data_IF_221267395313
#
_entry.id   IF_221267395313
#
_cell.length_a   1.000
_cell.length_b   1.000
_cell.length_c   1.000
_cell.angle_alpha   90.00
_cell.angle_beta   90.00
_cell.angle_gamma   90.00
#
_symmetry.space_group_name_H-M   'P 1'
#
loop_
_entity.id
_entity.type
_entity.pdbx_description
1 polymer ?
#
# COMPACT_ATOMS: atom_id res chain seq x y z
N UNK A 1 30.00 -24.56 -39.56
CA UNK A 1 31.02 -24.70 -38.35
C UNK A 1 30.72 -23.93 -37.12
N UNK A 2 30.92 -24.82 -35.93
CA UNK A 2 30.64 -24.02 -34.49
C UNK A 2 31.14 -23.08 -34.25
N UNK A 3 30.69 -22.39 -33.47
CA UNK A 3 31.46 -20.46 -33.07
C UNK A 3 31.91 -21.34 -32.08
N UNK A 4 32.07 -22.11 -31.22
CA UNK A 4 32.49 -22.54 -29.92
C UNK A 4 33.93 -22.66 -29.57
N UNK A 5 35.04 -22.50 -29.21
CA UNK A 5 35.91 -22.86 -28.87
C UNK A 5 36.29 -24.59 -28.81
N UNK A 6 37.10 -25.38 -29.46
CA UNK A 6 37.36 -27.07 -29.48
C UNK A 6 37.50 -27.02 -28.21
N UNK A 7 38.65 -26.38 -27.73
CA UNK A 7 38.89 -26.44 -25.89
C UNK A 7 38.03 -27.47 -25.29
N UNK A 8 37.85 -28.02 -24.28
CA UNK A 8 36.70 -28.75 -22.91
C UNK A 8 36.94 -28.18 -21.96
N UNK A 9 38.25 -27.46 -21.84
CA UNK A 9 38.55 -26.88 -20.50
C UNK A 9 37.97 -25.36 -20.38
N UNK A 10 38.14 -24.87 -21.33
CA UNK A 10 37.59 -23.33 -22.12
C UNK A 10 36.19 -23.43 -22.08
N UNK A 11 35.64 -23.98 -22.44
CA UNK A 11 34.07 -24.59 -22.39
C UNK A 11 33.58 -24.77 -21.53
N UNK A 12 34.31 -25.69 -20.46
CA UNK A 12 33.48 -25.45 -18.97
C UNK A 12 34.04 -24.48 -18.03
N UNK A 13 34.64 -23.38 -18.32
CA UNK A 13 34.90 -22.04 -17.86
C UNK A 13 34.13 -20.85 -18.33
N UNK A 14 33.30 -21.08 -19.75
CA UNK A 14 32.61 -20.41 -20.80
C UNK A 14 30.81 -20.90 -19.70
N UNK A 15 30.72 -22.32 -19.46
CA UNK A 15 29.70 -22.61 -18.85
C UNK A 15 29.54 -22.18 -17.41
N UNK A 16 30.38 -22.32 -16.45
CA UNK A 16 30.46 -21.80 -15.19
C UNK A 16 29.93 -20.29 -15.20
N UNK A 17 30.64 -19.78 -16.01
CA UNK A 17 30.48 -18.04 -15.92
C UNK A 17 29.04 -17.62 -16.38
N UNK A 18 28.30 -18.61 -17.53
CA UNK A 18 27.13 -18.11 -17.82
C UNK A 18 26.13 -18.60 -16.83
N UNK A 19 26.56 -19.88 -15.71
CA UNK A 19 25.20 -20.31 -14.67
C UNK A 19 25.32 -19.20 -13.84
N UNK A 20 26.61 -18.68 -14.01
CA UNK A 20 26.69 -17.40 -12.56
C UNK A 20 25.82 -16.32 -12.68
N UNK A 21 25.71 -16.27 -14.12
CA UNK A 21 25.37 -15.13 -15.10
C UNK A 21 24.01 -15.21 -15.02
N UNK A 22 23.48 -16.21 -15.36
CA UNK A 22 21.83 -16.60 -15.09
C UNK A 22 21.37 -16.54 -13.53
N UNK A 23 22.31 -16.75 -12.94
CA UNK A 23 21.31 -17.54 -11.19
C UNK A 23 21.68 -15.43 -10.88
N UNK A 24 22.81 -14.84 -11.02
CA UNK A 24 23.02 -13.42 -10.84
C UNK A 24 21.59 -12.31 -11.73
N UNK A 25 21.73 -12.85 -12.42
CA UNK A 25 19.87 -12.22 -12.90
C UNK A 25 18.83 -12.74 -13.31
N UNK A 26 18.36 -13.87 -12.68
CA UNK A 26 17.30 -14.55 -12.09
C UNK A 26 16.25 -13.66 -11.30
N UNK A 27 16.39 -12.90 -10.35
CA UNK A 27 15.50 -11.95 -9.77
C UNK A 27 15.45 -10.88 -10.62
N UNK A 28 15.82 -10.05 -11.50
CA UNK A 28 15.38 -9.39 -12.72
C UNK A 28 14.32 -9.91 -13.73
N UNK A 29 14.30 -11.35 -14.19
CA UNK A 29 13.54 -12.30 -14.44
C UNK A 29 11.99 -12.30 -13.96
N UNK A 30 12.28 -12.63 -12.32
CA UNK A 30 11.21 -13.08 -11.63
C UNK A 30 10.53 -11.89 -11.44
N UNK A 31 11.15 -10.38 -11.34
CA UNK A 31 10.20 -9.22 -11.10
C UNK A 31 9.96 -9.06 -12.33
N UNK A 32 10.55 -9.23 -13.66
CA UNK A 32 9.69 -8.82 -14.81
C UNK A 32 8.38 -9.36 -15.51
N UNK A 33 8.45 -11.05 -14.55
CA UNK A 33 7.25 -12.05 -14.64
C UNK A 33 6.51 -11.35 -14.05
N UNK A 34 6.46 -10.92 -12.68
CA UNK A 34 5.23 -10.59 -12.16
C UNK A 34 4.77 -9.36 -12.46
N UNK A 35 5.42 -8.42 -12.80
CA UNK A 35 4.77 -7.18 -13.56
C UNK A 35 4.23 -7.10 -14.76
N UNK A 36 4.73 -8.29 -15.32
CA UNK A 36 3.34 -8.81 -16.87
C UNK A 36 2.36 -9.62 -16.56
N UNK A 37 2.60 -10.13 -15.36
CA UNK A 37 1.38 -10.23 -14.66
C UNK A 37 0.57 -9.78 -14.12
N UNK A 38 1.03 -9.05 -13.89
CA UNK A 38 0.30 -7.85 -13.04
C UNK A 38 -0.43 -6.73 -14.24
N UNK A 39 -0.05 -6.62 -15.27
CA UNK A 39 -0.27 -5.85 -16.68
C UNK A 39 -1.34 -6.35 -17.13
N UNK A 40 -1.18 -8.21 -17.31
CA UNK A 40 -1.80 -9.09 -17.77
C UNK A 40 -3.62 -8.82 -17.29
N UNK A 41 -3.36 -9.03 -15.79
CA UNK A 41 -4.57 -8.86 -14.90
C UNK A 41 -4.96 -7.13 -14.67
N UNK A 42 -4.70 -6.33 -15.26
CA UNK A 42 -5.25 -5.24 -15.53
C UNK A 42 -5.80 -5.17 -16.74
N UNK A 43 -4.99 -5.67 -17.55
CA UNK A 43 -5.61 -5.30 -18.89
C UNK A 43 -7.43 -6.49 -18.15
N UNK A 44 -7.02 -6.93 -18.60
CA UNK A 44 -8.80 -8.11 -18.01
C UNK A 44 -9.59 -7.41 -17.37
N UNK A 45 -9.08 -7.07 -16.48
CA UNK A 45 -10.04 -5.64 -15.11
C UNK A 45 -11.00 -4.52 -16.39
N UNK A 46 -9.91 -4.24 -16.94
CA UNK A 46 -10.40 -3.02 -17.96
C UNK A 46 -10.73 -3.32 -19.29
N UNK A 47 -10.83 -4.70 -19.97
CA UNK A 47 -11.78 -5.07 -21.02
C UNK A 47 -12.80 -5.29 -20.59
N UNK A 48 -13.25 -6.25 -19.12
CA UNK A 48 -14.42 -6.08 -18.48
C UNK A 48 -15.45 -4.82 -19.08
N UNK A 49 -16.36 -4.98 -19.42
CA UNK A 49 -17.33 -3.93 -19.68
C UNK A 49 -17.75 -3.85 -17.99
N UNK A 50 -18.40 -2.13 -18.18
CA UNK A 50 -18.68 -2.00 -17.05
C UNK A 50 -19.96 -2.55 -16.18
N UNK A 51 -19.63 -3.85 -15.04
CA UNK A 51 -20.92 -4.76 -14.94
C UNK A 51 -21.64 -3.53 -14.03
N UNK A 52 -22.73 -3.38 -14.48
CA UNK A 52 -24.34 -2.81 -14.21
C UNK A 52 -24.53 -3.21 -12.65
N UNK A 53 -23.85 -2.75 -11.68
CA UNK A 53 -24.41 -3.34 -10.31
C UNK A 53 -25.85 -3.07 -10.26
N UNK A 54 -26.62 -4.00 -10.21
CA UNK A 54 -28.30 -3.92 -9.98
C UNK A 54 -28.40 -3.16 -8.81
N UNK A 55 -28.62 -1.63 -8.18
CA UNK A 55 -28.95 -1.63 -7.25
C UNK A 55 -29.99 -2.39 -6.69
N UNK A 56 -29.63 -3.03 -5.60
CA UNK A 56 -30.71 -3.97 -5.11
C UNK A 56 -31.07 -3.15 -4.12
N UNK A 57 -32.47 -2.82 -4.09
CA UNK A 57 -32.69 -1.72 -3.38
C UNK A 57 -33.19 -2.69 -1.93
N UNK A 58 -32.28 -2.42 -0.97
CA UNK A 58 -32.35 -3.44 -0.02
C UNK A 58 -33.33 -3.61 0.81
N UNK A 59 -34.71 -4.13 0.26
CA UNK A 59 -36.03 -4.41 1.05
C UNK A 59 -36.17 -5.34 2.03
N UNK A 60 -35.31 -5.28 3.23
CA UNK A 60 -35.61 -5.96 4.12
C UNK A 60 -34.68 -5.22 5.25
N UNK A 61 -35.59 -4.27 6.19
CA UNK A 61 -35.09 -4.04 7.45
C UNK A 61 -36.07 -3.48 8.25
N UNK A 62 -36.33 -4.76 8.94
CA UNK A 62 -36.76 -4.36 10.66
C UNK A 62 -35.78 -4.56 10.96
N UNK A 63 -36.14 -3.61 12.67
CA UNK A 63 -35.25 -2.81 13.32
C UNK A 63 -34.17 -4.37 14.09
N UNK A 64 -33.19 -4.40 13.52
CA UNK A 64 -32.60 -5.42 14.24
C UNK A 64 -31.97 -4.39 15.11
N UNK A 65 -31.81 -4.23 16.71
CA UNK A 65 -31.04 -3.21 17.74
C UNK A 65 -29.75 -3.25 16.97
N UNK A 66 -29.53 -1.61 16.63
CA UNK A 66 -28.64 -1.43 16.82
C UNK A 66 -27.39 -1.84 17.33
N UNK A 67 -26.75 -2.46 17.15
CA UNK A 67 -24.76 -1.80 18.06
C UNK A 67 -24.66 -1.06 17.49
N UNK A 68 -25.01 0.19 18.29
CA UNK A 68 -24.38 1.43 18.71
C UNK A 68 -23.02 1.11 19.08
N UNK A 69 -22.08 1.35 18.30
CA UNK A 69 -20.35 1.45 18.54
C UNK A 69 -20.72 2.90 19.60
N UNK A 70 -20.64 3.14 21.01
CA UNK A 70 -20.17 4.22 21.44
C UNK A 70 -20.13 5.42 20.42
N UNK A 71 -20.71 6.53 20.62
CA UNK A 71 -20.49 7.66 20.31
C UNK A 71 -19.68 8.71 20.82
N UNK A 72 -18.90 8.55 21.00
CA UNK A 72 -17.52 9.25 21.71
C UNK A 72 -15.99 8.34 21.50
N UNK A 73 -15.16 8.39 20.80
CA UNK A 73 -14.18 8.54 20.75
C UNK A 73 -13.82 9.35 19.32
N UNK A 74 -12.76 10.64 20.07
CA UNK A 74 -12.45 11.84 18.96
C UNK A 74 -12.25 11.31 17.47
N UNK A 75 -12.49 11.81 16.52
CA UNK A 75 -12.26 11.12 14.72
C UNK A 75 -11.23 11.65 15.15
N UNK A 76 -10.14 10.86 14.02
CA UNK A 76 -9.01 11.18 14.08
C UNK A 76 -9.40 11.46 12.32
N UNK A 77 -7.92 12.82 12.14
CA UNK A 77 -7.81 13.50 11.21
C UNK A 77 -6.04 13.71 10.53
N UNK A 78 -6.33 12.78 9.03
CA UNK A 78 -5.15 12.74 8.08
C UNK A 78 -4.72 14.09 7.15
N UNK A 79 -4.21 15.01 8.13
CA UNK A 79 -3.58 16.20 7.22
C UNK A 79 -2.64 15.58 5.88
N UNK A 80 -2.85 16.22 4.74
CA UNK A 80 -2.03 15.76 3.21
C UNK A 80 -1.32 17.29 3.24
N UNK A 81 -0.11 17.41 3.34
CA UNK A 81 0.63 18.33 2.49
C UNK A 81 0.76 18.26 1.47
N UNK A 82 0.13 18.59 0.64
CA UNK A 82 0.52 18.28 -1.29
C UNK A 82 1.39 19.78 -1.64
N UNK A 83 2.56 19.32 -1.78
CA UNK A 83 3.92 20.26 -2.53
C UNK A 83 4.25 19.61 -4.29
N UNK A 84 4.34 20.57 -4.97
CA UNK A 84 4.66 20.30 -6.19
C UNK A 84 5.71 19.43 -6.56
N UNK A 85 6.47 18.88 -5.57
CA UNK A 85 7.82 18.33 -5.62
C UNK A 85 8.17 17.03 -5.22
N UNK A 86 7.12 16.17 -4.56
CA UNK A 86 7.59 15.06 -3.86
C UNK A 86 6.15 14.74 -2.81
N UNK A 87 6.38 13.12 -2.51
CA UNK A 87 5.06 12.86 -1.19
C UNK A 87 5.84 13.12 -0.06
N UNK A 88 5.34 14.14 0.77
CA UNK A 88 5.98 14.64 1.98
C UNK A 88 4.48 13.68 2.84
N UNK A 89 5.32 13.42 3.86
CA UNK A 89 4.94 12.47 5.15
C UNK A 89 3.27 13.36 5.60
N UNK A 90 2.19 12.22 5.60
CA UNK A 90 1.04 12.64 6.45
C UNK A 90 0.78 12.72 7.95
N UNK A 91 0.46 13.68 7.92
CA UNK A 91 0.32 14.00 9.43
C UNK A 91 -1.10 13.51 10.42
N UNK A 92 -0.83 12.67 10.91
CA UNK A 92 -2.13 12.39 11.95
C UNK A 92 -2.85 13.18 13.41
N UNK A 93 -3.63 13.55 13.39
CA UNK A 93 -4.12 14.40 14.23
C UNK A 93 -5.38 13.83 14.75
N UNK A 94 -5.76 14.11 15.94
CA UNK A 94 -7.46 14.25 16.60
C UNK A 94 -8.08 15.43 16.00
N UNK A 95 -9.47 15.47 16.03
CA UNK A 95 -9.91 15.93 15.35
C UNK A 95 -10.65 17.46 15.60
N UNK A 96 -10.30 17.45 17.12
CA UNK A 96 -10.43 18.30 18.03
C UNK A 96 -8.88 19.13 17.53
N UNK A 97 -7.71 19.03 17.31
CA UNK A 97 -6.40 19.68 17.31
C UNK A 97 -6.20 21.23 16.58
N UNK A 98 -6.54 22.25 17.19
CA UNK A 98 -6.22 23.68 16.54
C UNK A 98 -5.11 23.52 15.49
N UNK A 99 -4.32 22.46 15.41
CA UNK A 99 -2.93 22.84 14.86
C UNK A 99 -2.95 22.26 13.31
N UNK A 100 -4.52 21.77 12.80
CA UNK A 100 -5.01 21.20 11.52
C UNK A 100 -4.73 22.12 10.17
N UNK A 101 -3.99 22.10 9.71
CA UNK A 101 -3.75 22.94 8.46
C UNK A 101 -3.95 22.34 7.08
N UNK A 102 -4.75 23.41 5.97
CA UNK A 102 -4.68 22.65 4.73
C UNK A 102 -6.07 21.20 4.28
N UNK A 103 -5.65 20.58 3.53
CA UNK A 103 -6.88 19.18 2.73
C UNK A 103 -6.54 18.04 4.01
N UNK A 104 -7.85 18.05 4.83
CA UNK A 104 -7.99 17.13 5.90
C UNK A 104 -8.79 15.98 5.31
N UNK A 105 -8.69 14.72 6.06
CA UNK A 105 -9.14 13.56 5.71
C UNK A 105 -9.88 13.07 6.97
N UNK A 106 -11.02 12.82 7.31
CA UNK A 106 -11.63 12.52 8.75
C UNK A 106 -11.29 10.38 8.26
N UNK A 107 -10.85 10.05 9.74
CA UNK A 107 -10.34 8.69 9.52
C UNK A 107 -10.90 8.16 10.85
N UNK A 108 -11.29 6.80 10.92
CA UNK A 108 -11.75 6.14 12.08
C UNK A 108 -10.51 5.92 12.96
N UNK A 109 -10.35 5.34 14.19
CA UNK A 109 -9.39 5.54 15.25
C UNK A 109 -8.64 3.75 14.45
N UNK A 110 -9.07 2.85 14.10
CA UNK A 110 -8.54 1.93 13.21
C UNK A 110 -8.06 1.71 11.87
N UNK A 111 -8.15 2.97 11.85
CA UNK A 111 -7.25 3.60 10.17
C UNK A 111 -6.27 4.15 10.86
N UNK A 112 -6.41 5.22 11.76
CA UNK A 112 -5.51 6.09 12.19
C UNK A 112 -4.23 5.24 12.80
N UNK A 113 -4.61 3.85 13.60
CA UNK A 113 -3.32 2.95 13.79
C UNK A 113 -2.98 2.52 12.43
N UNK A 114 -3.61 1.96 11.74
CA UNK A 114 -2.62 1.39 10.04
C UNK A 114 -1.92 2.03 9.48
N UNK A 115 -2.59 3.80 9.68
CA UNK A 115 -1.91 4.82 8.45
C UNK A 115 -0.40 5.22 10.11
N UNK A 116 -0.24 4.75 11.14
CA UNK A 116 0.73 5.45 12.10
C UNK A 116 1.98 4.33 11.62
N UNK A 117 1.17 3.12 10.86
CA UNK A 117 2.19 1.92 10.84
C UNK A 117 3.19 2.34 9.75
N UNK A 118 2.76 3.40 8.70
CA UNK A 118 3.33 3.83 7.35
C UNK A 118 4.27 4.53 8.18
N UNK A 119 5.41 4.28 7.10
CA UNK A 119 7.16 5.11 7.67
C UNK A 119 7.03 6.60 7.32
N UNK A 120 5.86 6.68 6.40
CA UNK A 120 5.34 8.16 5.67
C UNK A 120 4.57 8.44 6.02
N UNK A 121 4.24 8.47 7.29
CA UNK A 121 3.03 9.05 8.01
C UNK A 121 3.52 9.26 9.44
N UNK A 122 3.32 10.52 10.03
CA UNK A 122 4.13 11.01 11.31
C UNK A 122 2.33 11.06 12.26
N UNK A 123 2.32 11.14 13.82
CA UNK A 123 1.62 11.22 14.68
C UNK A 123 2.04 12.79 14.61
N UNK A 124 0.72 13.71 15.10
CA UNK A 124 0.95 15.50 15.52
C UNK A 124 1.50 15.22 16.66
N UNK A 125 2.64 15.78 17.00
CA UNK A 125 3.20 15.60 18.26
C UNK A 125 2.34 16.63 19.15
N UNK A 126 1.58 17.47 18.83
CA UNK A 126 1.15 18.24 20.08
C UNK A 126 -0.07 17.68 20.26
N UNK A 127 -0.86 16.98 19.69
CA UNK A 127 -2.11 16.02 19.85
C UNK A 127 -2.04 14.48 20.44
N UNK A 128 -0.66 14.13 19.87
CA UNK A 128 -0.05 12.42 20.52
C UNK A 128 -1.51 11.89 20.29
N UNK A 129 -1.56 11.48 18.72
CA UNK A 129 -2.83 10.58 18.83
C UNK A 129 -2.56 9.02 18.59
N UNK A 130 -1.06 8.74 18.80
CA UNK A 130 -0.40 7.78 18.69
C UNK A 130 -0.74 7.29 20.47
N UNK A 131 -0.52 7.96 21.17
CA UNK A 131 -0.63 8.06 22.96
C UNK A 131 -2.27 7.74 23.09
N UNK A 132 -2.85 8.08 22.52
CA UNK A 132 -4.50 7.89 22.77
C UNK A 132 -5.16 6.49 22.31
N UNK A 133 -4.03 6.11 21.14
CA UNK A 133 -4.70 4.78 20.57
C UNK A 133 -3.68 3.37 20.68
N UNK A 134 -3.08 3.76 21.85
CA UNK A 134 -2.37 2.91 22.61
C UNK A 134 -1.11 2.34 21.66
N UNK A 135 -0.05 3.39 20.73
CA UNK A 135 0.70 2.78 20.28
C UNK A 135 2.03 2.98 20.24
N UNK A 136 1.95 3.84 21.87
CA UNK A 136 2.93 4.48 22.53
C UNK A 136 3.33 2.92 23.51
N UNK A 137 3.98 2.20 22.94
CA UNK A 137 4.16 0.46 23.53
C UNK A 137 5.85 0.65 23.07
N UNK A 138 6.77 0.90 24.04
CA UNK A 138 8.82 0.65 24.17
C UNK A 138 9.33 -0.21 23.31
#
# INVERSE_FOLDING_TARGET
MSLLPPDPRRLRAILAYLDEQLAANETVAVYLRLQRDAILAALVRAERPPQHRPRHKAKGGGPLPAFNPPAAMPGYVVQQKRTPSGPEPALVHLADCTMIGGAVHRIRADEARAALTDPNIEPCEFCRPDTELGMDLT
#
